data_IF_768670699427
#
_entry.id   IF_768670699427
#
_cell.length_a   1.000
_cell.length_b   1.000
_cell.length_c   1.000
_cell.angle_alpha   90.00
_cell.angle_beta   90.00
_cell.angle_gamma   90.00
#
_symmetry.space_group_name_H-M   'P 1'
#
loop_
_entity.id
_entity.type
_entity.pdbx_description
1 polymer ?
#
# COMPACT_ATOMS: atom_id res chain seq x y z
N UNK A 1 -26.24 23.82 -19.93
CA UNK A 1 -26.21 23.45 -18.69
C UNK A 1 -24.62 23.23 -18.63
N UNK A 2 -23.92 23.51 -17.56
CA UNK A 2 -22.61 23.26 -17.07
C UNK A 2 -22.59 22.01 -16.82
N UNK A 3 -21.79 21.14 -17.13
CA UNK A 3 -21.96 19.62 -16.45
C UNK A 3 -21.34 19.50 -15.57
N UNK A 4 -21.01 19.52 -14.18
CA UNK A 4 -19.97 19.62 -13.05
C UNK A 4 -18.54 18.65 -13.65
N UNK A 5 -17.58 19.25 -13.38
CA UNK A 5 -16.63 18.70 -13.40
C UNK A 5 -16.33 17.58 -12.77
N UNK A 6 -15.96 15.95 -13.62
CA UNK A 6 -15.56 15.03 -12.91
C UNK A 6 -14.85 14.73 -12.00
N UNK A 7 -15.15 14.12 -11.49
CA UNK A 7 -14.79 13.89 -10.25
C UNK A 7 -12.91 13.56 -10.32
N UNK A 8 -12.09 13.85 -9.57
CA UNK A 8 -10.85 13.78 -10.06
C UNK A 8 -10.34 12.25 -10.00
N UNK A 9 -9.76 11.92 -10.86
CA UNK A 9 -9.40 10.26 -10.88
C UNK A 9 -7.91 10.23 -10.65
N UNK A 10 -7.90 9.37 -9.14
CA UNK A 10 -6.45 9.67 -7.97
C UNK A 10 -5.76 8.12 -8.36
N UNK A 11 -4.50 7.81 -8.66
CA UNK A 11 -3.40 6.71 -8.02
C UNK A 11 -3.27 6.69 -6.79
N UNK A 12 -3.51 5.64 -6.49
CA UNK A 12 -3.07 5.02 -5.39
C UNK A 12 -1.82 4.19 -6.09
N UNK A 13 -0.44 5.15 -5.01
CA UNK A 13 0.72 4.18 -4.51
C UNK A 13 0.57 3.19 -2.90
N UNK A 14 1.59 1.99 -3.32
CA UNK A 14 1.36 1.59 -1.78
C UNK A 14 2.47 0.95 -2.15
N UNK A 15 3.76 1.30 -0.86
CA UNK A 15 5.12 1.34 -0.75
C UNK A 15 5.12 0.18 0.84
N UNK A 16 5.50 -1.22 0.34
CA UNK A 16 5.52 -1.91 1.44
C UNK A 16 7.21 -2.21 1.72
N UNK A 17 7.99 -1.37 2.89
CA UNK A 17 8.86 -1.49 3.49
C UNK A 17 9.27 -2.24 4.36
N UNK A 18 10.23 -2.41 4.57
CA UNK A 18 10.49 -3.36 6.08
C UNK A 18 10.12 -3.10 7.06
N UNK A 19 9.70 -1.59 7.91
CA UNK A 19 9.27 -0.85 8.93
C UNK A 19 7.50 -0.68 8.67
N UNK A 20 7.19 -0.67 7.75
CA UNK A 20 6.09 0.11 7.63
C UNK A 20 5.34 -0.32 5.91
N UNK A 21 4.29 -0.03 6.15
CA UNK A 21 3.11 0.27 4.69
C UNK A 21 3.26 2.09 4.69
N UNK A 22 3.45 2.42 3.55
CA UNK A 22 2.96 3.78 3.10
C UNK A 22 1.68 3.51 2.16
N UNK A 23 0.69 4.57 2.41
CA UNK A 23 -0.22 4.87 0.98
C UNK A 23 -0.20 6.15 0.80
N UNK A 24 0.34 6.51 -0.78
CA UNK A 24 -0.09 7.42 -1.05
C UNK A 24 -0.98 7.61 -2.11
N UNK A 25 -2.31 9.04 -2.05
CA UNK A 25 -3.19 9.50 -2.78
C UNK A 25 -2.78 10.40 -3.75
N UNK A 26 -2.42 9.79 -4.95
CA UNK A 26 -2.25 10.93 -5.93
C UNK A 26 -3.07 11.55 -6.95
N UNK A 27 -2.83 12.59 -6.57
CA UNK A 27 -3.70 13.59 -7.70
C UNK A 27 -2.86 13.99 -9.02
N UNK A 28 -3.44 13.01 -9.99
CA UNK A 28 -2.32 13.76 -11.51
C UNK A 28 -2.36 14.57 -11.82
N UNK A 29 -3.53 15.47 -11.68
CA UNK A 29 -3.87 16.81 -12.31
C UNK A 29 -3.37 17.73 -11.16
N UNK A 30 -2.93 17.44 -10.21
CA UNK A 30 -2.04 18.50 -9.07
C UNK A 30 -0.54 18.53 -9.21
N UNK A 31 0.21 19.08 -8.92
CA UNK A 31 0.89 19.02 -8.58
C UNK A 31 1.92 18.67 -7.50
N UNK A 32 2.98 18.66 -6.89
CA UNK A 32 3.65 17.87 -5.60
C UNK A 32 2.88 17.81 -4.25
N UNK A 33 2.06 18.84 -4.19
CA UNK A 33 1.05 19.06 -2.52
C UNK A 33 -0.13 18.21 -2.80
N UNK A 34 -0.49 17.45 -3.56
CA UNK A 34 -1.90 16.31 -3.45
C UNK A 34 -2.09 15.30 -3.10
N UNK A 35 -0.43 14.67 -2.40
CA UNK A 35 -0.22 13.46 -2.07
C UNK A 35 -0.76 13.41 0.02
N UNK A 36 -1.66 12.76 -0.27
CA UNK A 36 -2.18 12.51 1.19
C UNK A 36 -1.24 11.21 1.48
N UNK A 37 -0.73 11.05 2.81
CA UNK A 37 0.27 9.81 2.97
C UNK A 37 -0.62 9.12 4.10
N UNK A 38 -0.31 7.82 4.58
CA UNK A 38 -1.02 7.04 5.55
C UNK A 38 0.00 6.34 5.66
N UNK A 39 0.59 6.34 6.82
CA UNK A 39 1.79 5.21 7.36
C UNK A 39 0.85 4.41 8.44
N UNK A 40 1.29 3.28 8.17
CA UNK A 40 1.06 1.80 9.17
C UNK A 40 2.29 1.35 9.54
N UNK A 41 2.42 1.08 10.89
CA UNK A 41 3.92 1.08 11.63
C UNK A 41 3.82 -0.71 11.27
N UNK A 42 4.38 -1.27 10.85
CA UNK A 42 4.69 -2.99 11.29
C UNK A 42 6.40 -3.82 11.57
N UNK A 43 6.12 -4.48 11.77
CA UNK A 43 7.71 -5.08 11.76
C UNK A 43 8.13 -6.62 11.12
N UNK A 44 7.81 -6.01 9.99
CA UNK A 44 8.06 -7.39 8.88
C UNK A 44 9.35 -7.74 8.91
N UNK A 45 10.32 -6.80 9.18
CA UNK A 45 11.57 -6.95 8.94
C UNK A 45 11.91 -8.13 10.13
N UNK A 46 11.57 -7.82 11.42
CA UNK A 46 11.94 -8.64 12.80
C UNK A 46 11.91 -10.03 12.30
N UNK A 47 11.02 -10.36 11.65
CA UNK A 47 10.06 -11.92 11.33
C UNK A 47 11.39 -12.64 10.15
N UNK A 48 11.32 -11.32 9.34
CA UNK A 48 11.94 -11.95 8.20
C UNK A 48 13.64 -12.13 8.39
N UNK A 49 14.49 -11.46 8.89
CA UNK A 49 15.70 -11.42 9.45
C UNK A 49 16.26 -12.58 10.75
N UNK A 50 14.65 -12.95 11.02
CA UNK A 50 15.27 -14.22 11.90
C UNK A 50 14.27 -15.49 11.19
N UNK A 51 13.86 -15.37 10.10
CA UNK A 51 13.17 -16.88 9.47
C UNK A 51 13.70 -17.15 8.04
N UNK A 52 14.34 -15.62 7.51
CA UNK A 52 13.91 -15.55 6.11
C UNK A 52 12.54 -16.08 5.33
N UNK A 53 11.71 -15.99 5.90
CA UNK A 53 10.03 -16.25 6.15
C UNK A 53 8.92 -15.56 6.53
N UNK A 54 7.76 -14.69 5.42
CA UNK A 54 6.99 -14.55 6.25
C UNK A 54 5.92 -15.32 7.45
N UNK A 55 5.95 -15.14 8.15
CA UNK A 55 4.39 -15.93 8.57
C UNK A 55 3.07 -16.07 8.34
N UNK A 56 2.02 -16.70 8.82
CA UNK A 56 0.77 -16.29 8.31
C UNK A 56 0.35 -15.36 9.19
N UNK A 57 1.07 -14.63 10.38
CA UNK A 57 0.75 -13.39 11.18
C UNK A 57 0.88 -11.97 10.29
N UNK A 58 2.01 -12.25 9.85
CA UNK A 58 2.62 -10.82 8.63
C UNK A 58 1.69 -10.85 7.73
N UNK A 59 1.51 -12.01 7.08
CA UNK A 59 0.58 -12.14 6.04
C UNK A 59 -0.89 -11.54 6.20
N UNK A 60 -1.17 -11.71 7.37
CA UNK A 60 -2.57 -11.40 8.11
C UNK A 60 -2.29 -10.17 7.92
N UNK A 61 -1.06 -9.10 8.85
CA UNK A 61 -1.09 -7.96 9.12
C UNK A 61 -1.07 -7.10 7.65
N UNK A 62 -0.22 -7.73 6.64
CA UNK A 62 0.13 -7.30 5.58
C UNK A 62 -1.92 -6.46 4.62
N UNK A 63 -2.29 -7.87 4.79
CA UNK A 63 -3.69 -8.04 4.56
C UNK A 63 -4.42 -6.63 4.69
N UNK A 64 -4.07 -6.34 6.34
CA UNK A 64 -5.10 -5.99 7.20
C UNK A 64 -5.13 -4.21 6.89
N UNK A 65 -3.17 -4.10 6.66
CA UNK A 65 -2.97 -2.41 6.10
C UNK A 65 -3.27 -2.17 4.87
N UNK A 66 -3.24 -3.14 4.35
CA UNK A 66 -4.00 -2.49 2.78
C UNK A 66 -5.61 -2.79 3.14
N UNK A 67 -6.38 -3.28 3.62
CA UNK A 67 -7.80 -2.38 3.93
C UNK A 67 -7.85 -1.51 4.51
N UNK A 68 -7.07 -1.53 5.49
CA UNK A 68 -7.54 -0.20 6.24
C UNK A 68 -6.75 1.02 5.36
N UNK A 69 -5.83 1.26 4.86
CA UNK A 69 -5.41 1.87 3.54
C UNK A 69 -7.12 2.11 2.53
N UNK A 70 -7.45 1.25 1.65
CA UNK A 70 -8.28 1.20 1.13
C UNK A 70 -9.12 2.12 1.90
N UNK A 71 -9.83 1.75 3.36
CA UNK A 71 -10.91 2.70 4.05
C UNK A 71 -10.67 3.88 4.00
N UNK A 72 -9.17 4.62 4.50
CA UNK A 72 -8.43 5.34 4.68
C UNK A 72 -8.64 6.23 3.70
N UNK A 73 -8.37 5.80 2.72
CA UNK A 73 -8.76 7.07 1.23
C UNK A 73 -10.12 7.20 0.70
N UNK A 74 -11.31 6.61 1.72
CA UNK A 74 -12.59 6.78 1.86
C UNK A 74 -13.28 7.42 0.74
N UNK A 75 -14.11 7.75 -0.01
CA UNK A 75 -14.76 9.46 -0.82
C UNK A 75 -13.95 9.29 -1.49
N UNK A 76 -12.12 9.17 -2.07
CA UNK A 76 -11.74 9.25 -2.91
C UNK A 76 -12.08 8.08 -4.15
N UNK A 77 -12.32 8.92 -5.34
CA UNK A 77 -12.41 7.94 -6.44
C UNK A 77 -10.89 7.20 -7.20
N UNK A 78 -10.50 6.22 -6.86
CA UNK A 78 -9.33 5.66 -7.26
C UNK A 78 -9.48 4.92 -8.73
N UNK A 79 -8.66 5.30 -9.76
CA UNK A 79 -8.70 4.99 -10.72
C UNK A 79 -7.63 3.71 -11.36
N UNK A 80 -6.51 4.04 -10.90
CA UNK A 80 -5.63 3.27 -10.43
C UNK A 80 -4.90 3.01 -9.51
N UNK A 81 -4.14 1.49 -9.51
CA UNK A 81 -3.29 1.43 -8.09
C UNK A 81 -1.78 0.96 -8.60
N UNK A 82 -0.79 1.45 -7.87
CA UNK A 82 0.59 0.89 -8.28
C UNK A 82 0.99 0.42 -6.74
N UNK A 83 1.41 -1.11 -6.41
CA UNK A 83 2.09 -1.44 -5.27
C UNK A 83 3.38 -1.79 -5.39
N UNK A 84 4.71 -1.15 -4.25
CA UNK A 84 5.52 -1.20 -4.50
C UNK A 84 6.52 -2.11 -3.55
N UNK A 85 6.93 -3.45 -3.65
CA UNK A 85 7.29 -4.05 -2.77
C UNK A 85 8.61 -4.21 -2.45
N UNK A 86 9.53 -3.65 -1.47
CA UNK A 86 10.93 -3.46 -1.10
C UNK A 86 11.76 -4.60 -0.55
N UNK A 87 13.01 -4.53 -0.45
CA UNK A 87 14.18 -5.26 0.64
C UNK A 87 13.30 -6.45 1.43
N UNK A 88 12.62 -6.67 2.25
CA UNK A 88 12.33 -8.01 2.81
C UNK A 88 11.44 -8.76 1.59
N UNK A 89 10.56 -8.14 0.98
CA UNK A 89 9.43 -8.78 0.13
C UNK A 89 10.12 -9.24 -1.19
N UNK A 90 11.69 -8.79 -1.68
CA UNK A 90 12.16 -9.21 -2.35
C UNK A 90 13.04 -10.18 -2.11
N UNK A 91 13.26 -10.39 -0.98
CA UNK A 91 14.29 -11.42 -0.21
C UNK A 91 13.67 -12.59 0.41
N UNK A 92 12.48 -12.48 0.94
CA UNK A 92 11.59 -13.85 1.71
C UNK A 92 11.28 -14.91 0.81
N UNK A 93 12.02 -16.32 1.26
CA UNK A 93 11.74 -16.61 0.49
C UNK A 93 10.37 -17.70 0.07
N UNK A 94 9.66 -17.11 0.98
CA UNK A 94 8.08 -17.39 0.67
C UNK A 94 7.30 -16.26 0.54
N UNK A 95 7.47 -15.43 -0.55
CA UNK A 95 7.18 -14.26 -1.18
C UNK A 95 5.69 -14.34 -2.06
N UNK A 96 6.13 -15.62 -2.70
CA UNK A 96 5.10 -15.63 -3.27
C UNK A 96 3.85 -16.14 -3.12
N UNK A 97 3.59 -16.98 -1.73
CA UNK A 97 2.37 -17.12 -0.81
C UNK A 97 2.11 -15.70 -0.65
N UNK A 98 2.26 -14.91 -1.07
CA UNK A 98 1.95 -13.48 -0.29
C UNK A 98 0.19 -13.28 -1.62
N UNK A 99 0.90 -13.24 -3.07
CA UNK A 99 -0.04 -13.44 -4.23
C UNK A 99 -0.78 -14.52 -4.45
N UNK A 100 -0.74 -15.32 -3.98
CA UNK A 100 -1.87 -16.73 -3.50
C UNK A 100 -3.17 -16.17 -2.93
N UNK A 101 -3.46 -15.21 -2.01
CA UNK A 101 -4.25 -14.70 -1.39
C UNK A 101 -5.27 -13.33 -1.75
#
# INVERSE_FOLDING_TARGET
MSSAPAAPEHLLVLEAGSNSLKMYVVDPGGGEKAIEVFKYPWSVAHEFFSTGNFSPATFTEICNCIRAAGKDAGGVHIASALAIATGVFREAHNRDALFAR
#
